data_IF_116889839608
#
_entry.id   IF_116889839608
#
_cell.length_a   1.000
_cell.length_b   1.000
_cell.length_c   1.000
_cell.angle_alpha   90.00
_cell.angle_beta   90.00
_cell.angle_gamma   90.00
#
_symmetry.space_group_name_H-M   'P 1'
#
loop_
_entity.id
_entity.type
_entity.pdbx_description
1 polymer ?
#
# COMPACT_ATOMS: atom_id res chain seq x y z
N UNK A 1 25.68 -2.54 -6.96
CA UNK A 1 25.60 -2.93 -5.78
C UNK A 1 25.90 -1.70 -4.17
N UNK A 2 25.10 -0.72 -4.00
CA UNK A 2 25.18 0.57 -3.14
C UNK A 2 25.96 -0.30 -1.37
N UNK A 3 27.16 -0.04 -1.79
CA UNK A 3 27.81 -0.64 0.07
C UNK A 3 27.06 0.62 0.83
N UNK A 4 26.16 0.39 1.74
CA UNK A 4 25.70 1.04 2.80
C UNK A 4 26.75 0.85 4.20
N UNK A 5 27.45 2.16 4.28
CA UNK A 5 28.69 1.55 5.03
C UNK A 5 28.20 2.39 6.51
N UNK A 6 28.05 1.16 7.40
CA UNK A 6 28.01 2.34 8.71
C UNK A 6 29.32 2.77 9.67
N UNK A 7 28.82 4.56 9.53
CA UNK A 7 30.09 5.19 10.00
C UNK A 7 30.07 6.00 11.22
N UNK A 8 30.54 6.31 11.77
CA UNK A 8 30.99 6.96 13.43
C UNK A 8 31.17 8.35 12.63
N UNK A 9 29.96 9.20 13.43
CA UNK A 9 30.00 10.48 13.24
C UNK A 9 30.23 11.53 14.24
N UNK A 10 31.14 11.99 14.08
CA UNK A 10 31.14 13.04 15.72
C UNK A 10 30.18 14.25 15.31
N UNK A 11 29.47 14.87 16.72
CA UNK A 11 28.59 15.54 16.68
C UNK A 11 29.11 16.65 17.49
N UNK A 12 28.71 17.98 16.79
CA UNK A 12 28.91 18.91 17.77
C UNK A 12 27.29 19.32 18.25
N UNK A 13 27.08 18.37 19.55
CA UNK A 13 25.88 18.58 20.74
C UNK A 13 25.48 19.59 21.10
N UNK A 14 26.17 20.98 21.03
CA UNK A 14 25.85 22.39 21.22
C UNK A 14 25.02 23.09 19.92
N UNK A 15 24.84 22.47 19.03
CA UNK A 15 24.22 22.74 17.77
C UNK A 15 22.41 22.23 17.82
N UNK A 16 21.39 23.17 17.92
CA UNK A 16 20.28 22.83 17.88
C UNK A 16 19.69 21.71 17.87
N UNK A 17 19.94 21.24 16.53
CA UNK A 17 19.46 19.86 16.01
C UNK A 17 19.87 18.57 16.54
N UNK A 18 21.30 18.30 17.46
CA UNK A 18 21.96 17.16 17.99
C UNK A 18 21.67 17.57 19.71
N UNK A 19 20.94 18.64 19.85
CA UNK A 19 21.01 18.95 21.56
C UNK A 19 20.39 17.42 21.95
N UNK A 20 20.89 16.68 23.04
CA UNK A 20 20.47 15.72 23.76
C UNK A 20 21.13 14.54 23.31
N UNK A 21 22.33 14.42 22.36
CA UNK A 21 22.93 13.54 21.51
C UNK A 21 24.12 13.36 22.23
N UNK A 22 25.27 12.34 22.16
CA UNK A 22 26.48 12.26 22.67
C UNK A 22 27.12 13.04 21.26
N UNK A 23 28.57 12.78 21.36
CA UNK A 23 29.61 13.42 20.14
C UNK A 23 29.49 12.27 19.57
N UNK A 24 29.53 11.06 19.88
CA UNK A 24 29.74 9.98 18.55
C UNK A 24 28.29 9.47 18.51
N UNK A 25 28.07 9.37 17.59
CA UNK A 25 26.52 8.60 17.08
C UNK A 25 27.32 7.82 15.89
N UNK A 26 26.16 6.37 15.96
CA UNK A 26 26.35 5.98 14.74
C UNK A 26 25.07 6.24 13.79
N UNK A 27 25.85 6.50 12.53
CA UNK A 27 24.53 7.24 11.18
C UNK A 27 24.57 6.60 10.08
N UNK A 28 23.74 6.31 9.27
CA UNK A 28 23.84 5.72 7.75
C UNK A 28 24.74 7.04 7.39
N UNK A 29 25.66 7.03 6.46
CA UNK A 29 26.53 8.37 5.79
C UNK A 29 26.30 7.89 4.28
N UNK A 30 25.83 8.95 3.92
CA UNK A 30 25.99 8.57 1.83
C UNK A 30 27.13 8.96 1.68
N UNK A 31 27.36 7.76 0.17
CA UNK A 31 28.96 7.91 0.10
C UNK A 31 28.93 8.82 -1.17
N UNK A 32 28.17 10.55 -1.62
CA UNK A 32 27.73 10.74 -2.72
C UNK A 32 29.29 11.82 -2.74
N UNK A 33 28.76 12.99 -3.59
CA UNK A 33 29.94 14.39 -3.12
C UNK A 33 29.81 14.19 -1.72
N UNK A 34 31.10 14.89 -1.52
CA UNK A 34 31.25 15.56 -0.12
C UNK A 34 31.59 16.76 -0.01
N UNK A 35 31.44 17.65 1.25
CA UNK A 35 31.92 19.40 1.01
C UNK A 35 32.89 19.44 0.95
N UNK A 36 33.82 20.47 0.24
CA UNK A 36 34.98 20.80 0.20
C UNK A 36 35.21 21.72 0.96
N UNK A 37 34.57 22.85 0.63
CA UNK A 37 34.31 24.44 0.88
C UNK A 37 32.97 24.61 1.61
N UNK A 38 32.92 24.90 2.62
CA UNK A 38 31.61 24.89 4.12
C UNK A 38 31.50 26.43 3.21
N UNK A 39 29.84 26.83 3.12
CA UNK A 39 29.04 27.89 2.33
C UNK A 39 29.42 29.63 3.63
N UNK A 40 29.42 30.49 3.40
CA UNK A 40 29.79 31.80 4.10
C UNK A 40 28.63 31.62 5.09
N UNK A 41 28.77 31.84 6.14
CA UNK A 41 28.05 31.89 7.67
C UNK A 41 27.32 30.84 8.01
N UNK A 42 27.80 29.81 7.13
CA UNK A 42 27.76 27.95 7.62
C UNK A 42 28.89 27.91 8.33
N UNK A 43 28.66 26.77 9.86
CA UNK A 43 29.26 26.18 10.54
C UNK A 43 29.29 24.63 10.38
N UNK A 44 30.30 23.85 10.45
CA UNK A 44 30.38 22.75 10.21
C UNK A 44 29.87 22.21 11.68
N UNK A 45 28.90 21.16 11.77
CA UNK A 45 28.54 21.06 13.11
C UNK A 45 28.40 19.36 13.16
N UNK A 46 29.13 18.60 12.26
CA UNK A 46 29.12 17.29 12.55
C UNK A 46 30.15 16.72 11.12
N UNK A 47 30.82 15.66 11.60
CA UNK A 47 32.28 15.68 10.99
C UNK A 47 32.39 13.67 11.17
N UNK A 48 32.80 13.16 9.79
CA UNK A 48 33.44 11.70 10.01
C UNK A 48 34.58 11.89 9.45
N UNK A 49 35.26 11.59 10.11
CA UNK A 49 36.71 11.71 9.82
C UNK A 49 37.53 12.82 8.83
N UNK A 50 37.51 12.87 7.69
CA UNK A 50 37.53 14.40 7.56
C UNK A 50 36.56 14.87 6.66
N UNK A 51 35.65 13.82 6.48
CA UNK A 51 34.38 14.51 5.76
C UNK A 51 33.21 15.31 6.21
N UNK A 52 33.00 16.61 5.92
CA UNK A 52 32.20 16.98 6.53
C UNK A 52 30.83 16.51 6.43
N UNK A 53 29.95 16.04 7.55
CA UNK A 53 29.02 15.55 7.48
C UNK A 53 27.40 16.14 8.06
N UNK A 54 28.05 17.11 8.56
CA UNK A 54 26.68 18.43 8.57
C UNK A 54 27.17 19.58 8.58
N UNK A 55 26.32 20.62 8.45
CA UNK A 55 26.83 21.93 8.12
C UNK A 55 25.18 22.88 8.95
N UNK A 56 25.61 23.57 9.64
CA UNK A 56 24.21 24.42 10.47
C UNK A 56 24.44 25.95 9.89
N UNK A 57 24.00 26.53 9.34
CA UNK A 57 23.42 28.44 10.31
C UNK A 57 22.21 28.49 11.12
N UNK A 58 22.13 28.54 12.29
CA UNK A 58 21.45 28.98 13.39
C UNK A 58 20.72 30.44 13.34
N UNK A 59 21.77 31.22 12.68
CA UNK A 59 20.60 32.14 12.17
C UNK A 59 19.53 32.54 11.48
N UNK A 60 20.09 30.88 10.52
CA UNK A 60 18.49 31.39 9.23
C UNK A 60 18.05 29.96 9.66
N UNK A 61 17.92 29.45 10.41
CA UNK A 61 17.60 28.31 10.91
C UNK A 61 17.92 26.92 9.50
N UNK A 62 18.86 27.23 9.26
CA UNK A 62 19.20 26.09 7.89
C UNK A 62 20.32 25.00 8.36
N UNK A 63 19.72 23.53 7.88
CA UNK A 63 20.41 22.88 8.52
C UNK A 63 20.68 21.97 7.66
N UNK A 64 21.92 21.11 7.23
CA UNK A 64 22.43 20.21 6.15
C UNK A 64 23.06 18.83 7.16
N UNK A 65 22.92 17.82 6.36
CA UNK A 65 23.37 15.88 7.30
C UNK A 65 23.92 15.43 5.81
N UNK A 66 24.64 14.99 5.72
CA UNK A 66 25.41 13.73 4.81
C UNK A 66 24.87 12.82 4.81
N UNK A 67 23.96 12.39 6.30
CA UNK A 67 23.44 11.18 6.31
C UNK A 67 22.26 11.08 6.62
N UNK A 68 21.26 9.96 6.45
CA UNK A 68 20.04 9.84 6.71
C UNK A 68 19.50 9.69 8.33
N UNK A 69 18.84 10.92 8.85
CA UNK A 69 18.14 10.79 10.53
C UNK A 69 17.09 9.91 9.74
N UNK A 70 16.40 9.45 9.23
CA UNK A 70 14.87 9.50 8.91
C UNK A 70 14.75 7.16 8.87
N UNK A 71 16.20 7.03 8.70
CA UNK A 71 16.22 5.45 8.59
C UNK A 71 16.72 4.88 10.17
N UNK A 72 15.87 3.67 10.51
CA UNK A 72 16.19 2.85 11.44
C UNK A 72 17.43 2.78 11.92
N UNK A 73 18.63 2.52 10.63
CA UNK A 73 20.13 2.25 11.03
C UNK A 73 20.98 3.72 11.48
N UNK A 74 20.24 4.87 11.67
CA UNK A 74 20.30 5.91 12.00
C UNK A 74 20.35 5.95 13.62
N UNK A 75 20.68 5.30 14.82
CA UNK A 75 20.13 5.07 15.39
C UNK A 75 19.73 6.46 16.47
N UNK A 76 20.22 6.94 16.69
CA UNK A 76 20.00 8.86 16.88
C UNK A 76 18.89 9.46 16.46
N UNK A 77 18.77 9.05 15.11
CA UNK A 77 17.90 9.96 13.79
C UNK A 77 16.49 10.52 14.46
N UNK A 78 15.71 9.44 15.01
CA UNK A 78 13.94 10.19 15.58
C UNK A 78 14.48 11.47 16.56
N UNK A 79 15.56 11.38 17.38
CA UNK A 79 15.63 12.24 17.94
C UNK A 79 16.37 13.87 17.56
N UNK A 80 17.70 13.33 16.05
CA UNK A 80 17.86 14.53 15.05
C UNK A 80 16.56 15.39 14.88
N UNK A 81 15.60 14.20 14.06
CA UNK A 81 14.20 14.73 13.48
C UNK A 81 13.55 15.35 14.32
N UNK A 82 13.40 15.08 16.01
CA UNK A 82 12.53 15.80 16.95
C UNK A 82 13.09 17.04 17.49
N UNK A 83 14.19 17.13 17.47
CA UNK A 83 14.95 18.26 17.94
C UNK A 83 14.40 19.54 16.60
N UNK A 84 14.60 18.90 14.94
CA UNK A 84 14.54 19.75 14.38
C UNK A 84 13.19 20.48 13.92
N UNK A 85 11.81 19.34 14.42
CA UNK A 85 10.96 19.81 14.03
C UNK A 85 10.18 20.75 15.29
N UNK A 86 10.14 20.17 16.56
CA UNK A 86 9.83 21.20 17.84
C UNK A 86 10.84 22.27 17.94
N UNK A 87 12.32 21.87 17.96
CA UNK A 87 13.09 23.32 18.63
C UNK A 87 13.46 23.92 17.76
N UNK A 88 13.15 23.72 16.20
CA UNK A 88 13.97 24.55 15.59
C UNK A 88 12.52 25.08 14.35
N UNK A 89 11.70 24.11 14.20
CA UNK A 89 10.80 24.76 13.43
C UNK A 89 9.85 24.82 14.30
N UNK A 90 9.50 24.46 15.39
CA UNK A 90 8.46 25.07 16.22
C UNK A 90 6.86 24.57 16.51
N UNK A 91 6.91 23.07 15.96
CA UNK A 91 5.86 22.17 15.77
C UNK A 91 5.58 21.96 16.75
N UNK A 92 4.04 21.97 16.97
CA UNK A 92 3.31 21.50 18.10
C UNK A 92 2.91 19.76 18.47
N UNK A 93 2.93 18.72 17.63
CA UNK A 93 3.01 17.72 17.54
C UNK A 93 0.96 17.15 17.27
N UNK A 94 0.67 18.54 16.67
CA UNK A 94 -0.92 18.34 16.28
C UNK A 94 -1.21 17.10 15.50
N UNK A 95 -0.16 16.64 14.50
CA UNK A 95 -0.35 15.61 14.05
C UNK A 95 -0.50 14.08 14.62
N UNK A 96 -1.30 13.74 15.16
CA UNK A 96 -1.69 13.03 16.02
C UNK A 96 -2.62 11.96 15.11
N UNK A 97 -2.48 10.95 15.58
CA UNK A 97 -3.74 9.98 15.00
C UNK A 97 -5.35 10.31 15.49
N UNK A 98 -5.46 10.71 16.76
CA UNK A 98 -6.63 11.10 16.83
C UNK A 98 -6.96 12.24 16.18
N UNK A 99 -6.39 13.49 16.26
CA UNK A 99 -6.61 14.73 15.55
C UNK A 99 -7.09 14.32 14.23
N UNK A 100 -6.08 13.27 13.28
CA UNK A 100 -6.44 12.79 12.38
C UNK A 100 -7.97 12.10 12.05
N UNK A 101 -8.14 11.36 12.70
CA UNK A 101 -9.28 10.61 12.86
C UNK A 101 -10.49 11.98 13.13
N UNK A 102 -10.66 12.64 13.82
CA UNK A 102 -11.50 13.40 14.34
C UNK A 102 -11.78 14.68 13.02
N UNK A 103 -10.59 14.94 12.60
CA UNK A 103 -10.22 15.53 11.42
C UNK A 103 -11.07 15.27 9.61
N UNK A 104 -10.54 13.53 9.90
CA UNK A 104 -11.02 12.96 8.56
C UNK A 104 -12.72 12.32 9.18
N UNK A 105 -13.37 12.53 10.15
CA UNK A 105 -14.58 12.69 10.30
C UNK A 105 -15.56 13.36 10.02
N UNK A 106 -14.84 14.60 10.46
CA UNK A 106 -15.49 15.75 10.16
C UNK A 106 -15.57 16.24 8.71
N UNK A 107 -14.56 15.94 7.53
CA UNK A 107 -14.54 15.97 6.07
C UNK A 107 -15.48 14.68 5.74
N UNK A 108 -15.58 13.80 6.55
CA UNK A 108 -16.92 12.84 5.70
C UNK A 108 -17.85 13.26 5.58
N UNK A 109 -18.26 13.29 6.88
CA UNK A 109 -19.60 14.48 6.97
C UNK A 109 -19.95 15.77 6.52
N UNK A 110 -18.97 16.18 6.04
CA UNK A 110 -18.84 17.72 5.03
C UNK A 110 -19.34 17.11 3.58
N UNK A 111 -18.47 16.52 3.01
CA UNK A 111 -18.76 16.05 1.50
C UNK A 111 -19.45 15.06 1.47
N UNK A 112 -19.94 13.86 2.61
CA UNK A 112 -21.54 13.20 2.22
C UNK A 112 -22.72 13.60 2.18
N UNK A 113 -22.54 14.45 3.68
CA UNK A 113 -24.38 15.31 4.01
C UNK A 113 -24.71 14.15 4.36
N UNK A 114 -26.29 14.32 3.89
CA UNK A 114 -27.21 13.34 3.86
C UNK A 114 -27.09 12.09 2.91
N UNK A 115 -26.46 11.72 2.08
CA UNK A 115 -26.31 11.02 0.75
C UNK A 115 -25.97 9.38 1.36
N UNK A 116 -25.86 8.77 0.56
CA UNK A 116 -25.49 7.26 1.13
C UNK A 116 -24.35 6.70 1.02
N UNK A 117 -23.56 6.11 1.44
CA UNK A 117 -22.00 5.23 1.20
C UNK A 117 -21.93 4.35 0.85
N UNK A 118 -21.94 3.58 -0.28
CA UNK A 118 -21.71 2.22 -0.57
C UNK A 118 -20.06 2.01 0.06
N UNK A 119 -19.47 0.76 0.80
CA UNK A 119 -18.46 0.51 0.65
C UNK A 119 -18.05 -0.99 0.46
N UNK A 120 -17.30 -1.38 -1.12
CA UNK A 120 -17.05 -2.40 -0.91
C UNK A 120 -15.78 -3.37 -0.38
N UNK A 121 -16.50 -4.27 0.76
CA UNK A 121 -15.65 -4.98 1.36
C UNK A 121 -15.15 -5.96 0.89
N UNK A 122 -14.38 -5.89 1.15
CA UNK A 122 -13.21 -7.21 0.72
C UNK A 122 -12.40 -7.97 1.85
N UNK A 123 -12.34 -7.96 2.78
CA UNK A 123 -12.30 -8.67 3.71
C UNK A 123 -10.51 -8.35 4.36
N UNK A 124 -9.84 -7.55 3.46
CA UNK A 124 -8.79 -6.74 3.72
C UNK A 124 -9.23 -5.98 5.13
N UNK A 125 -7.78 -5.33 5.89
CA UNK A 125 -7.66 -4.54 7.31
C UNK A 125 -8.38 -3.11 6.64
N UNK A 126 -7.61 -2.89 5.56
CA UNK A 126 -8.10 -1.25 5.02
C UNK A 126 -9.28 -1.20 4.63
N UNK A 127 -10.03 -1.91 3.64
CA UNK A 127 -11.41 -2.13 3.65
C UNK A 127 -12.43 -2.11 4.71
N UNK A 128 -12.21 -2.80 5.56
CA UNK A 128 -12.88 -2.65 7.60
C UNK A 128 -12.56 -1.61 8.15
N UNK A 129 -11.39 -1.35 8.06
CA UNK A 129 -11.16 0.11 8.99
C UNK A 129 -12.07 1.21 8.06
N UNK A 130 -11.86 1.64 6.71
CA UNK A 130 -12.46 2.27 5.96
C UNK A 130 -14.41 2.20 6.31
N UNK A 131 -14.61 0.92 6.49
CA UNK A 131 -16.35 0.81 6.81
C UNK A 131 -16.32 0.84 8.33
N UNK A 132 -15.57 1.12 9.32
CA UNK A 132 -15.59 1.07 10.69
C UNK A 132 -15.73 2.64 10.96
N UNK A 133 -14.72 3.74 9.93
CA UNK A 133 -14.96 4.93 10.44
C UNK A 133 -15.67 5.61 9.36
N UNK A 134 -16.48 4.93 8.06
CA UNK A 134 -17.63 5.29 7.56
C UNK A 134 -18.74 5.66 8.88
N UNK A 135 -19.07 4.08 9.56
CA UNK A 135 -19.93 3.84 10.34
C UNK A 135 -19.65 4.85 11.38
N UNK A 136 -18.51 5.54 11.93
CA UNK A 136 -18.34 6.21 13.09
C UNK A 136 -19.06 7.61 12.70
N UNK A 137 -18.33 8.26 11.37
CA UNK A 137 -18.31 9.42 10.81
C UNK A 137 -20.38 9.28 10.62
N UNK A 138 -21.04 8.48 10.20
CA UNK A 138 -22.60 8.55 9.42
C UNK A 138 -23.40 7.73 10.44
N UNK A 139 -25.04 8.49 9.99
CA UNK A 139 -25.63 7.73 10.48
C UNK A 139 -25.81 6.09 9.61
N UNK A 140 -26.06 4.98 10.92
CA UNK A 140 -26.24 3.61 10.48
C UNK A 140 -26.96 2.94 9.04
N UNK A 141 -28.19 3.96 8.81
CA UNK A 141 -28.44 3.87 7.30
C UNK A 141 -27.98 4.68 6.01
N UNK A 142 -27.19 5.10 6.55
CA UNK A 142 -26.10 6.00 5.00
C UNK A 142 -24.99 4.65 4.90
N UNK A 143 -24.37 4.25 5.44
CA UNK A 143 -23.26 3.32 5.34
C UNK A 143 -24.11 1.45 4.84
N UNK A 144 -23.83 1.90 3.52
CA UNK A 144 -23.63 0.77 2.78
C UNK A 144 -22.62 -0.43 2.64
N UNK A 145 -22.39 -1.18 3.51
CA UNK A 145 -20.77 -2.24 3.48
C UNK A 145 -21.62 -3.74 2.64
N UNK A 146 -21.48 -4.01 1.60
CA UNK A 146 -21.20 -5.09 0.70
C UNK A 146 -19.66 -5.60 0.30
N UNK A 147 -20.36 -7.09 1.40
CA UNK A 147 -18.70 -8.21 0.84
C UNK A 147 -19.20 -9.11 -0.08
N UNK A 148 -18.39 -8.98 -1.28
CA UNK A 148 -18.21 -10.13 -2.32
C UNK A 148 -17.28 -11.30 -1.98
N UNK A 149 -17.91 -12.42 -1.84
CA UNK A 149 -17.13 -13.41 -1.39
C UNK A 149 -16.65 -14.20 -2.71
N UNK A 150 -15.39 -13.84 -3.05
CA UNK A 150 -15.09 -14.22 -4.40
C UNK A 150 -14.68 -16.10 -4.70
N UNK A 151 -14.44 -16.57 -3.50
CA UNK A 151 -13.95 -18.01 -3.21
C UNK A 151 -12.66 -18.44 -2.64
N UNK A 152 -11.95 -17.52 -2.94
CA UNK A 152 -10.64 -17.84 -2.71
C UNK A 152 -9.99 -17.09 -1.52
N UNK A 153 -11.33 -16.88 -0.72
CA UNK A 153 -11.15 -16.15 0.66
C UNK A 153 -10.30 -17.46 1.69
N UNK A 154 -9.67 -16.81 2.60
CA UNK A 154 -9.28 -18.47 3.93
C UNK A 154 -10.47 -18.91 4.48
N UNK A 155 -10.80 -19.89 4.91
CA UNK A 155 -11.29 -20.50 5.66
C UNK A 155 -12.13 -19.64 6.57
N UNK A 156 -13.30 -19.47 6.98
CA UNK A 156 -14.08 -19.07 7.14
C UNK A 156 -13.42 -17.47 7.63
N UNK A 157 -13.15 -16.66 6.71
CA UNK A 157 -12.58 -15.34 6.81
C UNK A 157 -13.77 -14.27 6.37
N UNK A 158 -14.50 -14.25 5.55
CA UNK A 158 -15.82 -13.65 5.09
C UNK A 158 -16.63 -13.96 6.45
N UNK A 159 -17.31 -15.01 7.19
CA UNK A 159 -17.58 -15.11 8.45
C UNK A 159 -17.29 -14.38 9.48
N UNK A 160 -15.87 -14.03 9.82
CA UNK A 160 -15.32 -13.80 10.91
C UNK A 160 -14.96 -11.99 10.58
N UNK A 161 -15.44 -11.37 9.33
CA UNK A 161 -15.53 -9.86 8.97
C UNK A 161 -16.83 -9.69 9.01
N UNK A 162 -17.71 -10.25 8.79
CA UNK A 162 -19.36 -10.21 8.95
C UNK A 162 -19.42 -9.80 10.25
N UNK A 163 -19.26 -10.73 11.27
CA UNK A 163 -19.07 -11.25 12.50
C UNK A 163 -18.85 -9.89 13.23
N UNK A 164 -17.21 -9.52 13.03
CA UNK A 164 -16.51 -8.86 13.81
C UNK A 164 -17.44 -7.04 13.08
N UNK A 165 -17.63 -6.93 12.09
CA UNK A 165 -18.65 -5.70 11.59
C UNK A 165 -20.02 -5.68 12.15
N UNK A 166 -20.62 -6.78 12.12
CA UNK A 166 -22.09 -6.92 13.09
C UNK A 166 -21.74 -6.36 14.43
N UNK A 167 -20.58 -6.93 15.42
CA UNK A 167 -20.56 -6.54 16.85
C UNK A 167 -20.44 -5.21 16.89
N UNK A 168 -20.21 -4.57 15.62
CA UNK A 168 -19.60 -2.67 15.84
C UNK A 168 -21.24 -2.16 15.62
N UNK A 169 -21.91 -2.92 15.25
CA UNK A 169 -23.44 -2.66 14.29
C UNK A 169 -23.71 -2.31 12.86
N UNK A 170 -22.55 -2.56 12.15
CA UNK A 170 -22.61 -2.50 10.82
C UNK A 170 -23.25 -3.61 10.12
N UNK A 171 -24.41 -3.10 9.20
CA UNK A 171 -24.72 -4.73 8.43
C UNK A 171 -24.04 -4.43 7.15
N UNK A 172 -23.69 -5.69 6.81
CA UNK A 172 -22.97 -6.44 6.17
C UNK A 172 -23.89 -7.15 4.64
N UNK A 173 -24.00 -7.01 3.85
CA UNK A 173 -24.70 -7.86 2.37
C UNK A 173 -23.50 -8.36 2.08
N UNK A 174 -23.46 -9.71 2.79
CA UNK A 174 -22.89 -11.11 2.01
C UNK A 174 -23.32 -11.20 0.62
N UNK A 175 -22.50 -11.34 -0.33
CA UNK A 175 -22.71 -12.03 -2.02
C UNK A 175 -21.85 -12.75 -1.88
N UNK A 176 -22.67 -14.18 -2.13
CA UNK A 176 -21.56 -15.72 -2.64
C UNK A 176 -21.77 -15.72 -3.78
N UNK A 177 -20.63 -15.28 -4.62
CA UNK A 177 -19.90 -15.31 -6.22
C UNK A 177 -18.83 -16.21 -6.15
N UNK A 178 -18.76 -17.22 -5.19
CA UNK A 178 -17.85 -18.40 -5.76
C UNK A 178 -17.93 -18.83 -7.12
N UNK A 179 -18.82 -19.23 -7.36
CA UNK A 179 -19.04 -20.31 -8.65
C UNK A 179 -19.29 -19.18 -9.93
N UNK A 180 -19.06 -17.86 -9.50
CA UNK A 180 -19.42 -16.83 -10.59
C UNK A 180 -17.31 -16.14 -10.87
N UNK A 181 -17.24 -16.28 -9.89
CA UNK A 181 -15.52 -16.30 -9.95
C UNK A 181 -14.69 -17.67 -10.11
N UNK A 182 -14.85 -18.85 -10.15
CA UNK A 182 -14.49 -19.99 -10.99
C UNK A 182 -14.38 -20.03 -12.07
N UNK A 183 -15.95 -20.05 -12.48
CA UNK A 183 -16.37 -19.58 -14.11
C UNK A 183 -16.22 -18.20 -14.39
N UNK A 184 -15.54 -17.32 -14.17
CA UNK A 184 -15.50 -15.74 -14.99
C UNK A 184 -14.26 -15.99 -15.94
N UNK A 185 -14.58 -15.06 -16.76
CA UNK A 185 -13.79 -14.59 -18.04
C UNK A 185 -14.03 -13.57 -18.24
N UNK A 186 -12.82 -12.83 -19.11
CA UNK A 186 -12.42 -11.62 -19.62
C UNK A 186 -12.31 -11.52 -21.14
N UNK A 187 -12.17 -10.21 -21.76
CA UNK A 187 -11.57 -10.22 -22.65
C UNK A 187 -9.83 -9.78 -22.22
N UNK A 188 -8.99 -10.19 -23.25
CA UNK A 188 -7.54 -9.93 -22.96
C UNK A 188 -6.81 -9.61 -24.69
N UNK A 189 -6.07 -8.67 -24.63
CA UNK A 189 -5.24 -8.59 -26.08
C UNK A 189 -4.37 -9.44 -26.42
N UNK A 190 -4.85 -9.45 -27.86
CA UNK A 190 -3.93 -10.95 -28.38
C UNK A 190 -2.66 -10.08 -28.48
N UNK A 191 -2.17 -9.45 -28.59
CA UNK A 191 -0.66 -8.88 -28.87
C UNK A 191 -0.48 -6.87 -27.92
N UNK A 192 0.22 -7.03 -27.43
CA UNK A 192 0.46 -5.34 -26.70
C UNK A 192 1.29 -4.98 -27.91
N UNK A 193 2.12 -5.33 -29.53
CA UNK A 193 2.79 -4.88 -30.26
C UNK A 193 1.69 -4.35 -31.35
N UNK A 194 0.07 -5.13 -31.34
CA UNK A 194 -0.42 -5.26 -32.56
C UNK A 194 -1.26 -3.54 -32.34
N UNK A 195 -1.19 -2.77 -33.52
CA UNK A 195 -1.67 -1.34 -34.61
C UNK A 195 -3.14 -1.62 -34.22
N UNK A 196 -4.03 -2.68 -34.36
CA UNK A 196 -5.19 -2.92 -33.99
C UNK A 196 -5.47 -3.93 -32.80
N UNK A 197 -6.17 -3.25 -32.26
CA UNK A 197 -6.77 -4.33 -30.63
C UNK A 197 -7.69 -5.18 -30.93
N UNK A 198 -6.93 -6.52 -31.54
CA UNK A 198 -8.15 -7.91 -31.79
C UNK A 198 -8.01 -8.63 -30.35
N UNK A 199 -8.76 -8.68 -30.03
CA UNK A 199 -9.71 -8.83 -28.17
C UNK A 199 -9.70 -10.70 -28.46
N UNK A 200 -9.46 -11.75 -27.40
CA UNK A 200 -9.71 -12.76 -27.12
C UNK A 200 -10.53 -12.83 -25.99
N UNK A 201 -11.03 -13.89 -25.91
CA UNK A 201 -11.63 -14.34 -24.65
C UNK A 201 -10.77 -15.29 -23.89
N UNK A 202 -10.66 -15.06 -22.40
CA UNK A 202 -9.76 -15.70 -21.68
C UNK A 202 -9.97 -17.18 -21.51
N UNK A 203 -9.96 -18.04 -20.95
CA UNK A 203 -9.98 -19.52 -20.70
C UNK A 203 -10.73 -19.22 -19.14
N UNK A 204 -11.63 -19.70 -18.62
CA UNK A 204 -12.33 -19.71 -17.60
C UNK A 204 -10.99 -19.67 -16.66
N UNK A 205 -11.75 -18.83 -15.01
CA UNK A 205 -10.83 -18.85 -13.87
C UNK A 205 -9.48 -19.82 -13.47
N UNK A 206 -10.77 -21.07 -13.38
CA UNK A 206 -10.51 -22.23 -13.07
C UNK A 206 -9.02 -23.34 -13.81
N UNK A 207 -9.35 -22.77 -14.95
CA UNK A 207 -8.36 -22.99 -16.26
C UNK A 207 -7.13 -22.30 -16.47
N UNK A 208 -7.60 -20.98 -15.85
CA UNK A 208 -6.35 -20.32 -16.08
C UNK A 208 -4.74 -20.29 -15.76
N UNK A 209 -3.83 -20.44 -15.75
CA UNK A 209 -2.83 -20.87 -15.55
C UNK A 209 -2.06 -19.49 -15.22
N UNK A 210 -1.81 -18.23 -16.12
CA UNK A 210 -1.57 -17.12 -16.53
C UNK A 210 -2.28 -16.46 -14.91
N UNK A 211 -1.29 -15.78 -14.63
CA UNK A 211 -1.27 -14.71 -12.69
C UNK A 211 -1.88 -13.63 -13.54
N UNK A 212 -1.51 -12.85 -14.60
CA UNK A 212 -2.13 -11.63 -15.07
C UNK A 212 -3.44 -11.75 -15.55
N UNK A 213 -3.72 -13.09 -16.25
CA UNK A 213 -4.79 -13.35 -16.72
C UNK A 213 -5.79 -13.70 -15.79
N UNK A 214 -5.31 -14.34 -14.44
CA UNK A 214 -6.28 -14.85 -13.48
C UNK A 214 -6.39 -13.14 -12.52
N UNK A 215 -5.61 -12.51 -12.45
CA UNK A 215 -5.97 -11.15 -11.88
C UNK A 215 -7.33 -10.32 -13.08
N UNK A 216 -6.93 -10.39 -14.01
CA UNK A 216 -8.35 -9.60 -14.76
C UNK A 216 -9.47 -10.21 -15.05
N UNK A 217 -9.56 -11.17 -14.97
CA UNK A 217 -10.51 -12.28 -14.81
C UNK A 217 -11.43 -11.80 -13.27
N UNK A 218 -10.67 -12.17 -12.30
CA UNK A 218 -11.18 -11.69 -11.11
C UNK A 218 -11.49 -10.01 -10.81
N UNK A 219 -10.94 -9.45 -11.09
CA UNK A 219 -11.21 -7.91 -11.37
C UNK A 219 -12.44 -7.91 -11.95
N UNK A 220 -12.35 -7.88 -13.22
CA UNK A 220 -13.61 -7.49 -14.39
C UNK A 220 -14.53 -8.46 -13.63
N UNK A 221 -14.88 -9.84 -13.29
CA UNK A 221 -15.76 -10.28 -12.69
C UNK A 221 -16.45 -9.58 -11.30
N UNK A 222 -15.59 -8.84 -10.40
CA UNK A 222 -15.77 -8.39 -9.74
C UNK A 222 -16.21 -7.10 -9.27
N UNK A 223 -16.38 -6.08 -10.45
CA UNK A 223 -16.88 -5.14 -10.86
C UNK A 223 -18.78 -5.14 -11.58
N UNK A 224 -18.44 -6.35 -12.13
CA UNK A 224 -19.95 -6.90 -12.89
C UNK A 224 -20.59 -7.12 -11.78
N UNK A 225 -20.48 -8.15 -10.75
CA UNK A 225 -21.25 -8.48 -9.73
C UNK A 225 -21.42 -7.05 -8.73
N UNK A 226 -20.13 -6.16 -8.23
CA UNK A 226 -20.53 -5.15 -7.86
C UNK A 226 -22.06 -4.01 -8.53
N UNK A 227 -21.63 -3.89 -9.72
CA UNK A 227 -22.93 -3.77 -10.16
C UNK A 227 -24.04 -4.22 -10.61
N UNK A 228 -24.22 -5.05 -10.70
CA UNK A 228 -25.65 -6.06 -10.43
C UNK A 228 -25.88 -5.94 -8.71
N UNK A 229 -25.03 -6.11 -7.88
CA UNK A 229 -25.34 -5.38 -6.31
C UNK A 229 -25.99 -4.12 -6.44
N UNK A 230 -25.33 -3.25 -7.00
CA UNK A 230 -26.11 -1.73 -7.08
C UNK A 230 -27.39 -1.81 -7.47
N UNK A 231 -27.72 -2.17 -9.03
CA UNK A 231 -29.17 -2.41 -9.36
C UNK A 231 -29.73 -2.86 -9.07
N UNK A 232 -29.70 -4.36 -8.39
CA UNK A 232 -30.54 -4.37 -7.56
C UNK A 232 -30.98 -3.90 -5.88
N UNK A 233 -30.17 -3.57 -5.20
CA UNK A 233 -30.06 -2.29 -4.49
C UNK A 233 -31.12 -0.92 -4.82
N UNK A 234 -31.72 -0.34 -5.72
CA UNK A 234 -32.17 0.51 -7.06
C UNK A 234 -31.69 1.88 -6.18
N UNK A 235 -30.05 1.86 -6.13
CA UNK A 235 -29.27 2.74 -5.96
C UNK A 235 -29.16 3.86 -6.74
N UNK A 236 -29.79 5.02 -6.97
CA UNK A 236 -29.60 6.40 -7.76
C UNK A 236 -28.14 6.31 -7.74
N UNK A 237 -26.97 6.27 -8.78
CA UNK A 237 -25.69 6.63 -8.76
C UNK A 237 -25.56 8.04 -8.17
N UNK A 238 -26.50 8.92 -8.62
CA UNK A 238 -26.22 10.43 -8.40
C UNK A 238 -26.66 11.02 -6.90
N UNK A 239 -27.07 10.03 -5.92
CA UNK A 239 -27.35 10.15 -4.46
C UNK A 239 -26.47 8.78 -3.97
N UNK A 240 -25.06 8.64 -4.50
CA UNK A 240 -24.44 7.70 -4.05
C UNK A 240 -23.19 7.32 -3.52
N UNK A 241 -22.51 7.80 -2.86
CA UNK A 241 -21.13 8.00 -2.81
C UNK A 241 -20.58 6.75 -2.60
N UNK A 242 -19.10 5.80 -3.53
CA UNK A 242 -18.82 4.86 -3.65
C UNK A 242 -17.46 5.63 -2.57
N UNK A 243 -17.16 4.24 -1.75
CA UNK A 243 -16.15 4.39 -0.77
C UNK A 243 -15.13 3.28 -0.71
N UNK A 244 -13.67 4.11 -0.63
CA UNK A 244 -12.74 2.82 -1.24
C UNK A 244 -11.64 2.60 -0.28
N UNK A 245 -11.37 1.76 0.49
CA UNK A 245 -10.21 1.59 1.46
C UNK A 245 -8.73 1.78 0.58
N UNK A 246 -8.55 2.52 -0.28
CA UNK A 246 -7.55 2.53 -1.25
C UNK A 246 -5.76 2.88 -0.69
N UNK A 247 -5.09 2.90 -0.19
CA UNK A 247 -3.82 3.80 0.24
C UNK A 247 -3.10 4.21 -0.78
N UNK A 248 -2.06 5.30 -0.14
CA UNK A 248 -1.57 6.68 -1.04
C UNK A 248 -0.35 5.55 -2.03
N UNK A 249 0.50 4.51 -1.95
CA UNK A 249 1.49 4.23 -2.36
C UNK A 249 0.61 3.78 -3.34
N UNK A 250 -0.48 2.97 -3.35
CA UNK A 250 -1.09 2.63 -5.11
C UNK A 250 -1.75 3.84 -5.78
N UNK A 251 -1.93 4.92 -5.50
CA UNK A 251 -2.07 5.98 -6.20
C UNK A 251 -0.73 6.18 -6.84
N UNK A 252 0.54 6.23 -6.24
CA UNK A 252 1.85 6.46 -6.90
C UNK A 252 2.10 5.21 -7.98
N UNK A 253 1.63 4.37 -7.39
CA UNK A 253 2.58 3.16 -8.70
C UNK A 253 1.65 3.42 -9.97
N UNK A 254 -0.01 4.00 -9.99
CA UNK A 254 -0.95 4.22 -10.60
C UNK A 254 -0.68 5.53 -11.56
N UNK A 255 -0.11 6.61 -10.97
CA UNK A 255 0.75 7.85 -11.58
C UNK A 255 1.93 7.17 -12.20
N UNK A 256 3.23 6.01 -11.61
CA UNK A 256 4.51 6.43 -12.12
C UNK A 256 4.19 5.03 -13.63
N UNK A 257 3.15 5.07 -13.93
CA UNK A 257 2.90 4.64 -15.20
C UNK A 257 2.93 5.99 -16.33
N UNK A 258 2.25 7.38 -15.92
CA UNK A 258 2.42 8.51 -16.50
C UNK A 258 3.57 8.90 -16.43
N UNK A 259 4.23 8.85 -15.60
CA UNK A 259 5.97 9.31 -15.71
C UNK A 259 6.33 8.89 -15.98
N UNK A 260 7.06 7.37 -16.44
CA UNK A 260 7.98 6.73 -16.56
C UNK A 260 7.36 5.31 -18.04
N UNK A 261 8.51 5.26 -18.88
CA UNK A 261 7.89 4.65 -20.34
C UNK A 261 8.59 3.21 -19.77
N UNK A 262 9.38 3.20 -18.81
CA UNK A 262 10.38 2.18 -18.31
C UNK A 262 10.23 1.23 -17.27
N UNK A 263 9.13 1.36 -16.49
CA UNK A 263 9.19 0.32 -15.61
C UNK A 263 8.24 -0.64 -16.04
N UNK A 264 8.92 -1.99 -16.15
CA UNK A 264 8.05 -3.06 -15.99
C UNK A 264 6.68 -3.16 -15.11
N UNK A 265 5.66 -3.42 -15.62
CA UNK A 265 4.43 -3.49 -14.45
C UNK A 265 4.79 -5.06 -14.16
N UNK A 266 5.17 -4.90 -12.42
CA UNK A 266 5.06 -5.77 -11.96
C UNK A 266 3.53 -6.20 -11.04
N UNK A 267 2.69 -5.28 -11.07
CA UNK A 267 1.74 -5.80 -10.73
C UNK A 267 0.85 -5.02 -11.08
N UNK A 268 -0.68 -5.43 -11.81
CA UNK A 268 -1.49 -3.86 -11.58
C UNK A 268 -2.60 -4.33 -10.61
N UNK A 269 -2.58 -3.01 -10.31
CA UNK A 269 -3.76 -2.87 -8.88
C UNK A 269 -5.32 -3.58 -9.48
N UNK A 270 -5.68 -4.38 -8.70
CA UNK A 270 -7.16 -4.89 -8.66
C UNK A 270 -8.40 -4.27 -8.56
N UNK A 271 -7.98 -2.86 -8.15
CA UNK A 271 -8.28 -2.17 -7.56
C UNK A 271 -9.46 -1.18 -8.40
N UNK A 272 -8.10 -1.16 -9.54
CA UNK A 272 -8.32 0.00 -10.38
C UNK A 272 -8.28 -0.60 -11.82
N UNK A 273 -9.51 -1.30 -12.07
CA UNK A 273 -9.45 -1.71 -13.59
C UNK A 273 -10.22 -0.69 -14.68
N UNK A 274 -10.66 -0.95 -16.23
CA UNK A 274 -10.26 -0.37 -16.92
C UNK A 274 -11.90 -0.01 -16.93
N UNK A 275 -13.01 -0.67 -15.81
CA UNK A 275 -14.53 -0.38 -15.40
C UNK A 275 -14.09 0.30 -14.66
N UNK A 276 -13.90 0.29 -13.94
CA UNK A 276 -13.87 1.77 -12.30
C UNK A 276 -13.02 3.05 -13.36
N UNK A 277 -11.94 2.56 -13.84
CA UNK A 277 -12.00 3.98 -14.69
C UNK A 277 -12.81 4.23 -15.69
N UNK A 278 -13.65 4.07 -16.68
CA UNK A 278 -14.37 4.49 -17.04
C UNK A 278 -15.51 4.48 -16.29
N UNK A 279 -15.89 4.20 -15.18
CA UNK A 279 -17.08 4.91 -13.95
C UNK A 279 -16.14 6.31 -13.56
N UNK A 280 -15.49 6.25 -13.30
CA UNK A 280 -14.80 7.78 -12.89
C UNK A 280 -14.60 8.74 -13.96
N UNK A 281 -14.64 8.29 -15.44
CA UNK A 281 -14.51 9.35 -15.87
C UNK A 281 -15.95 9.83 -17.29
N UNK A 282 -17.01 8.60 -16.98
CA UNK A 282 -18.50 8.69 -17.88
C UNK A 282 -19.07 9.13 -16.77
N UNK A 283 -18.99 9.41 -15.63
CA UNK A 283 -20.09 10.40 -13.93
C UNK A 283 -20.10 11.47 -14.01
N UNK A 284 -20.97 12.60 -13.86
CA UNK A 284 -21.23 13.19 -12.99
C UNK A 284 -21.49 13.20 -11.79
N UNK A 285 -20.62 14.07 -10.93
CA UNK A 285 -20.68 13.88 -9.54
C UNK A 285 -21.44 13.04 -8.84
N UNK A 286 -21.87 12.33 -7.95
CA UNK A 286 -20.94 12.30 -6.54
C UNK A 286 -20.02 10.86 -6.96
N UNK A 287 -18.91 10.98 -7.68
CA UNK A 287 -17.62 10.01 -7.99
C UNK A 287 -17.18 10.08 -6.56
N UNK A 288 -17.30 8.64 -5.84
CA UNK A 288 -16.22 8.11 -5.18
C UNK A 288 -15.25 9.04 -4.06
N UNK A 289 -15.75 8.80 -2.93
CA UNK A 289 -14.97 9.60 -1.67
C UNK A 289 -13.79 8.22 -1.74
N UNK A 290 -12.93 8.81 -2.24
CA UNK A 290 -11.35 7.78 -1.99
C UNK A 290 -11.07 8.32 -0.91
N UNK A 291 -11.20 7.78 0.41
CA UNK A 291 -10.86 7.70 1.98
C UNK A 291 -9.13 7.78 1.69
N UNK A 292 -8.46 8.72 0.67
CA UNK A 292 -7.18 8.95 0.58
C UNK A 292 -6.27 9.84 1.11
N UNK A 293 -6.79 9.20 2.72
CA UNK A 293 -5.79 10.23 3.57
C UNK A 293 -4.46 9.26 3.81
N UNK A 294 -4.41 8.04 4.44
CA UNK A 294 -3.44 7.75 5.57
C UNK A 294 -3.70 5.97 6.04
N UNK A 295 -4.72 5.08 5.34
CA UNK A 295 -4.57 4.64 5.90
C UNK A 295 -3.74 2.86 6.93
N UNK A 296 -2.00 3.44 6.13
CA UNK A 296 -0.86 2.40 6.81
C UNK A 296 -1.14 3.08 7.85
N UNK A 297 -0.81 4.74 8.57
CA UNK A 297 -1.35 5.03 10.00
C UNK A 297 -2.66 5.01 10.35
N UNK A 298 -3.90 4.26 10.12
CA UNK A 298 -4.68 4.41 10.40
C UNK A 298 -4.88 3.20 11.13
N UNK A 299 -3.92 1.82 10.79
CA UNK A 299 -3.91 0.81 11.30
C UNK A 299 -3.26 1.34 12.61
N UNK A 300 -2.28 2.18 13.33
CA UNK A 300 -1.30 2.82 13.98
C UNK A 300 -2.57 3.34 14.82
N UNK A 301 -3.32 4.42 14.12
CA UNK A 301 -4.40 4.61 14.79
C UNK A 301 -5.34 3.71 15.55
N UNK A 302 -6.03 2.74 15.38
CA UNK A 302 -6.67 1.77 15.71
C UNK A 302 -5.40 0.53 16.47
N UNK A 303 -4.45 1.05 16.97
CA UNK A 303 -3.89 0.57 17.94
C UNK A 303 -2.86 -0.93 17.57
N UNK A 304 -2.48 -1.12 16.14
CA UNK A 304 -1.49 -2.17 15.88
C UNK A 304 -2.55 -3.45 16.33
N UNK A 305 -3.22 -4.06 15.60
CA UNK A 305 -3.90 -5.58 16.49
C UNK A 305 -4.78 -5.64 17.58
N UNK A 306 -4.65 -4.70 18.56
CA UNK A 306 -5.19 -4.13 19.84
C UNK A 306 -6.41 -3.25 20.01
N UNK A 307 -6.86 -2.77 18.87
CA UNK A 307 -8.13 -1.82 18.53
C UNK A 307 -9.31 -2.54 19.01
N UNK A 308 -10.13 -2.28 19.30
CA UNK A 308 -11.85 -2.91 19.49
C UNK A 308 -12.39 -3.22 17.76
N UNK A 309 -11.47 -2.71 17.00
CA UNK A 309 -12.23 -2.19 15.35
C UNK A 309 -11.24 -2.85 14.72
N UNK A 310 -10.81 -3.72 15.41
CA UNK A 310 -9.46 -5.42 14.36
C UNK A 310 -9.72 -6.13 14.95
N UNK A 311 -10.76 -7.36 14.29
CA UNK A 311 -10.27 -8.67 14.70
C UNK A 311 -9.44 -8.93 15.58
N UNK A 312 -9.57 -9.64 16.54
CA UNK A 312 -8.61 -9.87 17.48
C UNK A 312 -8.31 -11.32 16.80
N UNK A 313 -7.25 -12.11 16.78
CA UNK A 313 -6.68 -13.32 16.07
C UNK A 313 -5.80 -13.43 14.94
N UNK A 314 -5.26 -15.01 14.65
CA UNK A 314 -4.60 -15.05 13.37
C UNK A 314 -5.10 -14.42 11.79
N UNK A 315 -6.42 -13.56 11.94
CA UNK A 315 -7.03 -13.15 10.52
C UNK A 315 -6.16 -11.39 10.26
N UNK A 316 -5.10 -10.92 11.59
CA UNK A 316 -4.55 -9.75 11.09
C UNK A 316 -3.17 -10.03 10.46
N UNK A 317 -2.75 -11.37 10.03
CA UNK A 317 -1.81 -11.71 9.51
C UNK A 317 -2.09 -12.11 7.83
N UNK A 318 -0.79 -11.31 7.31
CA UNK A 318 -0.26 -10.69 5.97
C UNK A 318 -1.40 -10.55 4.55
N UNK A 319 -1.21 -9.08 4.49
CA UNK A 319 -1.28 -8.85 2.76
C UNK A 319 -1.96 -9.74 2.04
N UNK A 320 -3.35 -9.13 1.58
CA UNK A 320 -3.70 -9.73 -0.27
C UNK A 320 -4.50 -10.23 -0.14
N UNK A 321 -6.15 -9.06 -0.38
CA UNK A 321 -7.14 -9.77 -0.25
C UNK A 321 -8.01 -9.24 -1.99
N UNK A 322 -6.99 -8.78 -2.76
CA UNK A 322 -7.46 -8.76 -4.14
C UNK A 322 -8.01 -10.26 -4.46
N UNK A 323 -7.13 -10.85 -5.50
CA UNK A 323 -7.25 -12.21 -6.05
C UNK A 323 -6.83 -14.06 -5.28
N UNK A 324 -6.90 -13.08 -4.16
CA UNK A 324 -6.91 -14.06 -2.69
C UNK A 324 -5.71 -15.54 -2.91
N UNK A 325 -6.75 -16.35 -2.67
CA UNK A 325 -5.72 -17.99 -2.87
C UNK A 325 -5.78 -18.40 -4.19
N UNK A 326 -6.14 -17.36 -5.35
CA UNK A 326 -6.21 -17.77 -7.21
C UNK A 326 -4.41 -17.58 -7.22
N UNK A 327 -3.82 -16.56 -7.04
CA UNK A 327 -2.72 -15.99 -7.09
C UNK A 327 -1.68 -16.81 -6.36
N UNK A 328 -1.78 -18.09 -5.32
CA UNK A 328 -1.21 -18.61 -4.51
C UNK A 328 -1.04 -20.06 -4.58
N UNK A 329 -1.73 -20.01 -5.56
CA UNK A 329 -1.46 -21.95 -6.90
C UNK A 329 -0.86 -21.77 -7.60
N UNK A 330 0.28 -22.22 -7.54
CA UNK A 330 0.98 -22.24 -8.78
C UNK A 330 -0.20 -23.37 -10.40
N UNK A 331 -0.87 -22.86 -11.12
CA UNK A 331 -1.61 -23.59 -11.84
C UNK A 331 -0.90 -24.36 -13.02
N UNK A 332 -0.25 -25.65 -13.19
CA UNK A 332 0.28 -25.50 -14.40
C UNK A 332 -0.27 -26.81 -14.96
N UNK A 333 -0.70 -27.08 -16.45
CA UNK A 333 -1.07 -28.22 -17.62
C UNK A 333 0.12 -28.73 -17.79
N UNK A 334 1.31 -28.38 -17.93
CA UNK A 334 2.56 -29.13 -18.51
C UNK A 334 3.70 -28.90 -17.57
N UNK A 335 4.67 -29.24 -17.39
CA UNK A 335 5.75 -29.01 -16.41
C UNK A 335 7.09 -27.75 -17.08
N UNK A 336 7.07 -26.71 -16.59
CA UNK A 336 7.68 -25.16 -17.27
C UNK A 336 9.12 -25.95 -17.18
N UNK A 337 9.72 -25.85 -18.57
CA UNK A 337 11.00 -27.02 -18.79
C UNK A 337 11.59 -25.86 -19.86
N UNK A 338 13.02 -25.06 -19.75
CA UNK A 338 12.80 -24.22 -20.55
C UNK A 338 14.60 -24.83 -21.20
N UNK A 339 14.92 -24.39 -22.39
CA UNK A 339 16.51 -24.71 -22.78
C UNK A 339 17.42 -25.10 -22.18
N UNK A 340 17.58 -23.78 -21.20
CA UNK A 340 18.19 -24.02 -20.01
C UNK A 340 18.14 -24.83 -18.71
N UNK A 341 17.41 -25.54 -18.44
CA UNK A 341 16.70 -26.63 -17.65
C UNK A 341 18.02 -27.46 -17.36
N UNK A 342 18.82 -27.93 -18.65
CA UNK A 342 20.24 -29.08 -18.36
C UNK A 342 21.49 -28.20 -17.94
N UNK A 343 21.62 -27.23 -18.27
CA UNK A 343 22.75 -26.14 -17.83
C UNK A 343 22.39 -25.86 -16.66
N UNK A 344 21.04 -25.19 -15.81
CA UNK A 344 20.88 -24.91 -14.83
C UNK A 344 20.74 -26.32 -13.62
N UNK A 345 20.57 -26.83 -13.77
CA UNK A 345 20.48 -28.34 -13.15
C UNK A 345 22.08 -28.60 -13.01
N UNK A 346 23.21 -28.64 -14.11
CA UNK A 346 24.34 -28.89 -13.76
C UNK A 346 25.00 -27.77 -13.21
N UNK A 347 24.62 -26.94 -12.96
CA UNK A 347 25.53 -25.56 -11.91
C UNK A 347 25.05 -25.81 -11.09
N UNK A 348 23.90 -25.95 -10.21
CA UNK A 348 23.42 -26.49 -9.40
C UNK A 348 24.06 -27.92 -8.58
N UNK A 349 24.50 -28.54 -9.71
CA UNK A 349 25.03 -29.64 -9.09
C UNK A 349 26.35 -29.63 -8.33
N UNK A 350 26.72 -28.42 -9.15
CA UNK A 350 28.30 -27.92 -8.66
C UNK A 350 28.21 -27.37 -7.33
N UNK A 351 27.22 -26.38 -7.61
CA UNK A 351 27.03 -25.80 -5.92
C UNK A 351 26.71 -26.90 -4.97
N UNK A 352 25.74 -27.86 -5.26
CA UNK A 352 25.25 -28.44 -3.76
C UNK A 352 26.69 -29.60 -3.53
N UNK A 353 27.47 -29.83 -4.79
CA UNK A 353 28.51 -30.98 -4.40
C UNK A 353 29.93 -30.22 -4.37
N UNK A 354 29.74 -28.48 -4.33
CA UNK A 354 31.13 -27.80 -4.30
C UNK A 354 32.33 -28.53 -3.83
N UNK A 355 32.03 -29.31 -2.48
CA UNK A 355 33.59 -29.51 -1.44
C UNK A 355 34.26 -30.88 -2.60
N UNK A 356 33.52 -31.85 -3.12
CA UNK A 356 33.58 -32.90 -3.93
C UNK A 356 33.91 -32.74 -5.17
N UNK A 357 33.20 -31.65 -6.25
CA UNK A 357 33.58 -31.33 -7.09
C UNK A 357 34.99 -30.65 -7.57
N UNK A 358 35.53 -29.71 -6.27
CA UNK A 358 36.68 -29.31 -6.19
C UNK A 358 37.99 -30.59 -6.02
N UNK A 359 37.67 -31.27 -5.78
CA UNK A 359 38.57 -32.03 -5.36
C UNK A 359 38.71 -33.40 -6.46
N UNK A 360 37.65 -33.03 -7.78
CA UNK A 360 38.08 -33.87 -9.11
C UNK A 360 38.56 -32.44 -10.09
#
# INVERSE_FOLDING_TARGET
>A
MFFLLYWFCFLNVLTCVFRGLQKEEVVLLTHGDSVDKVADGFKVVARSGNIVAGIANESKKLYGVQFHPEVGLTENGKVMLKNFLYDVAGCSGTFTVQNREIECIREIKEKVGSSKVLVLLSGGVDSTVCTALLNKALNKDQVIAVHIDNGFMRKRESQAVEEALKKLGIQVKVVNAAHSFYNGTTTLPISDEDRTPRKRISKTLNMTTNPEEKRKIIGDTFVKIANEVIGEMNLNPEEVFLAQGTLRPDLIESASIIASVKAEVIKTHHNDTELIRKLRDEAPPPCIVMLAGNGARHREALGGGQSPWTPRGDIAGSWGQGPGLAIRVICAEEPYICKDFPETNNILKIVTDYSASVKK
#
